data_IF_901009861172
#
_entry.id   IF_901009861172
#
_cell.length_a   1.000
_cell.length_b   1.000
_cell.length_c   1.000
_cell.angle_alpha   90.00
_cell.angle_beta   90.00
_cell.angle_gamma   90.00
#
_symmetry.space_group_name_H-M   'P 1'
#
loop_
_entity.id
_entity.type
_entity.pdbx_description
1 polymer ?
#
# COMPACT_ATOMS: atom_id res chain seq x y z
N UNK A 1 -15.63 -5.75 -12.92
CA UNK A 1 -14.63 -5.14 -12.00
C UNK A 1 -14.55 -5.64 -10.62
N UNK A 2 -13.60 -6.64 -10.61
CA UNK A 2 -13.15 -7.53 -9.52
C UNK A 2 -12.73 -6.05 -8.36
N UNK A 3 -13.21 -5.54 -7.70
CA UNK A 3 -12.93 -4.55 -6.76
C UNK A 3 -12.50 -5.17 -5.71
N UNK A 4 -11.02 -5.57 -4.85
CA UNK A 4 -10.83 -6.49 -3.71
C UNK A 4 -11.22 -5.51 -2.55
N UNK A 5 -11.89 -6.30 -1.49
CA UNK A 5 -12.23 -5.50 -0.37
C UNK A 5 -11.26 -4.60 0.36
N UNK A 6 -11.28 -3.63 0.47
CA UNK A 6 -10.69 -2.97 1.44
C UNK A 6 -11.94 -2.47 2.56
N UNK A 7 -11.08 -2.27 3.30
CA UNK A 7 -11.74 -2.11 4.57
C UNK A 7 -11.00 -1.06 5.41
N UNK A 8 -11.65 -0.49 6.48
CA UNK A 8 -11.13 0.22 7.19
C UNK A 8 -11.90 0.04 8.67
N UNK A 9 -10.81 -0.32 10.06
CA UNK A 9 -10.86 -1.01 11.14
C UNK A 9 -10.27 -0.13 11.94
N UNK A 10 -10.95 -0.15 13.35
CA UNK A 10 -10.16 0.61 14.36
C UNK A 10 -10.32 -0.31 15.15
N UNK A 11 -8.86 -0.39 15.75
CA UNK A 11 -8.32 -1.19 16.93
C UNK A 11 -8.13 -0.49 17.73
N UNK A 12 -7.51 -1.33 18.79
CA UNK A 12 -6.20 -0.82 20.34
C UNK A 12 -5.59 0.19 19.74
N UNK A 13 -4.52 -0.36 18.68
CA UNK A 13 -3.43 0.61 18.12
C UNK A 13 -3.55 1.81 17.09
N UNK A 14 -4.96 1.84 16.81
CA UNK A 14 -5.36 3.33 16.09
C UNK A 14 -6.53 2.65 14.91
N UNK A 15 -6.25 3.47 13.73
CA UNK A 15 -7.01 3.55 12.68
C UNK A 15 -6.18 2.92 11.33
N UNK A 16 -6.31 1.58 10.88
CA UNK A 16 -6.31 1.04 9.53
C UNK A 16 -7.07 1.15 8.65
N UNK A 17 -6.00 1.05 7.02
CA UNK A 17 -6.78 0.77 6.05
C UNK A 17 -6.74 -0.08 4.93
N UNK A 18 -6.93 -0.94 5.02
CA UNK A 18 -6.57 -2.40 4.38
C UNK A 18 -6.82 -2.92 3.10
N UNK A 19 -6.00 -3.53 2.63
CA UNK A 19 -6.69 -4.14 0.95
C UNK A 19 -6.84 -5.98 1.05
N UNK A 20 -7.48 -6.58 0.33
CA UNK A 20 -7.28 -8.06 0.61
C UNK A 20 -6.39 -8.10 -0.68
N UNK A 21 -5.18 -9.38 0.33
CA UNK A 21 -4.39 -10.13 -0.65
C UNK A 21 -3.89 -10.92 -0.36
N UNK A 22 -3.92 -12.05 -1.41
CA UNK A 22 -4.32 -13.55 -1.44
C UNK A 22 -4.91 -14.33 0.19
N UNK A 23 -6.64 -13.63 0.49
CA UNK A 23 -6.98 -13.96 1.38
C UNK A 23 -6.82 -13.44 2.60
N UNK A 24 -5.75 -12.40 2.61
CA UNK A 24 -5.02 -11.60 4.05
C UNK A 24 -5.53 -10.41 3.90
N UNK A 25 -5.56 -9.39 4.80
CA UNK A 25 -5.85 -8.20 4.64
C UNK A 25 -4.74 -7.84 4.80
N UNK A 26 -3.98 -6.56 4.61
CA UNK A 26 -2.65 -5.78 4.66
C UNK A 26 -2.89 -4.37 4.35
N UNK A 27 -2.82 -3.86 5.36
CA UNK A 27 -2.74 -2.59 5.93
C UNK A 27 -1.70 -1.15 4.20
N UNK A 28 -2.51 -0.80 4.11
CA UNK A 28 -1.83 0.37 3.36
C UNK A 28 -2.27 1.98 3.91
N UNK A 29 -2.48 2.10 5.06
CA UNK A 29 -2.68 3.18 5.64
C UNK A 29 -2.67 2.72 7.04
N UNK A 30 -1.81 3.49 8.28
CA UNK A 30 -1.91 3.49 9.73
C UNK A 30 -1.69 4.58 10.20
N UNK A 31 -2.87 5.31 11.10
CA UNK A 31 -2.79 5.98 11.96
C UNK A 31 -2.73 5.45 13.21
N UNK A 32 -1.48 5.44 14.03
CA UNK A 32 -0.66 4.25 15.54
C UNK A 32 -1.55 5.31 16.36
N UNK A 33 -1.98 4.88 17.28
CA UNK A 33 -2.08 5.86 18.83
C UNK A 33 -1.19 5.37 19.53
N UNK A 34 -0.59 6.33 20.70
CA UNK A 34 0.15 5.87 21.56
C UNK A 34 -0.54 5.47 23.32
N UNK A 35 0.13 4.63 23.99
CA UNK A 35 -0.62 4.75 25.42
C UNK A 35 -0.56 3.51 25.44
N UNK A 36 -0.70 2.37 26.37
CA UNK A 36 -1.32 1.01 26.94
C UNK A 36 -2.19 1.17 27.71
N UNK A 37 -3.32 1.36 27.00
CA UNK A 37 -4.47 1.28 27.61
C UNK A 37 -4.89 -0.43 27.96
N UNK A 38 -5.27 -0.43 29.25
CA UNK A 38 -5.52 -1.69 30.06
C UNK A 38 -6.92 -2.10 30.24
N UNK A 39 -7.94 -0.77 29.74
CA UNK A 39 -9.39 -1.39 29.78
C UNK A 39 -9.86 -1.84 29.00
N UNK A 40 -11.03 -2.86 28.97
CA UNK A 40 -11.65 -3.79 27.89
C UNK A 40 -12.81 -2.72 27.43
N UNK A 41 -12.44 -1.85 26.58
CA UNK A 41 -13.62 -1.24 25.80
C UNK A 41 -13.94 -1.33 25.03
N UNK A 42 -15.37 -0.96 23.88
CA UNK A 42 -14.83 -0.69 22.30
C UNK A 42 -13.83 0.61 21.84
N UNK A 43 -13.33 0.20 20.51
CA UNK A 43 -12.82 1.55 20.24
C UNK A 43 -13.45 1.73 19.34
N UNK A 44 -14.12 3.14 18.88
CA UNK A 44 -14.51 3.35 17.90
C UNK A 44 -13.94 4.71 17.34
N UNK A 45 -14.35 5.60 16.09
CA UNK A 45 -14.07 6.80 15.33
C UNK A 45 -15.27 7.65 15.92
N UNK A 46 -15.70 8.70 15.50
CA UNK A 46 -16.70 9.54 15.61
C UNK A 46 -16.38 10.73 13.84
N UNK A 47 -17.10 10.80 13.82
CA UNK A 47 -16.70 12.20 12.48
C UNK A 47 -17.21 13.48 13.21
N UNK A 48 -16.22 14.30 13.76
CA UNK A 48 -16.89 15.52 13.96
C UNK A 48 -16.37 17.02 13.00
N UNK A 49 -17.03 17.59 13.55
CA UNK A 49 -16.82 19.07 12.89
C UNK A 49 -15.61 19.33 12.75
N UNK A 50 -14.46 19.41 11.84
CA UNK A 50 -13.12 19.25 12.46
C UNK A 50 -12.16 18.42 11.90
N UNK A 51 -12.60 17.06 12.73
CA UNK A 51 -12.07 15.62 12.54
C UNK A 51 -12.75 14.33 12.50
N UNK A 52 -11.92 13.34 12.12
CA UNK A 52 -12.05 12.09 12.73
C UNK A 52 -11.71 11.24 13.59
N UNK A 53 -12.41 12.06 14.85
CA UNK A 53 -11.90 11.59 16.11
C UNK A 53 -11.85 10.05 16.57
N UNK A 54 -10.53 9.35 16.74
CA UNK A 54 -10.44 8.39 17.38
C UNK A 54 -10.29 7.50 19.06
N UNK A 55 -11.56 7.11 19.15
CA UNK A 55 -11.42 6.97 20.83
C UNK A 55 -11.37 5.11 21.57
N UNK A 56 -10.55 5.12 22.03
CA UNK A 56 -9.54 3.71 22.04
C UNK A 56 -9.47 2.92 23.18
N UNK A 57 -10.30 2.07 23.39
CA UNK A 57 -10.61 1.34 25.08
C UNK A 57 -11.23 2.97 25.77
N UNK A 58 -12.06 3.42 25.30
CA UNK A 58 -12.61 4.55 26.38
C UNK A 58 -14.10 4.85 26.14
N UNK A 59 -14.60 5.30 27.52
CA UNK A 59 -15.93 5.45 28.10
C UNK A 59 -16.04 6.46 27.68
N UNK A 60 -17.22 7.39 27.10
CA UNK A 60 -17.68 8.65 27.20
C UNK A 60 -17.93 9.07 28.38
N UNK A 61 -17.19 10.42 29.14
CA UNK A 61 -17.23 11.27 28.04
C UNK A 61 -15.15 11.78 28.30
N UNK A 62 -14.55 11.00 27.51
CA UNK A 62 -12.84 11.59 27.38
C UNK A 62 -12.29 12.07 26.24
N UNK A 63 -11.44 12.43 26.55
CA UNK A 63 -10.53 13.06 24.94
C UNK A 63 -10.47 12.32 23.89
N UNK A 64 -10.26 12.23 22.74
CA UNK A 64 -9.64 11.32 22.06
C UNK A 64 -8.19 11.02 22.02
N UNK A 65 -7.81 9.98 21.90
CA UNK A 65 -6.09 9.46 21.43
C UNK A 65 -5.92 9.75 20.24
N UNK A 66 -6.38 10.66 19.44
CA UNK A 66 -5.96 11.10 18.18
C UNK A 66 -6.89 11.34 17.16
N UNK A 67 -6.71 12.28 16.65
CA UNK A 67 -7.78 13.09 15.52
C UNK A 67 -6.84 13.06 13.60
N UNK A 68 -7.79 12.49 12.75
CA UNK A 68 -7.39 13.24 11.80
C UNK A 68 -7.78 14.49 11.19
N UNK A 69 -7.35 15.50 11.10
CA UNK A 69 -7.94 16.80 10.60
C UNK A 69 -8.96 16.72 9.26
N UNK A 70 -10.13 17.50 9.70
CA UNK A 70 -11.32 17.60 8.27
C UNK A 70 -11.07 19.06 8.22
N UNK A 71 -11.36 19.55 6.41
CA UNK A 71 -11.80 20.83 7.17
C UNK A 71 -13.29 20.99 7.57
N UNK A 72 -13.54 22.16 8.84
CA UNK A 72 -14.64 22.35 9.04
C UNK A 72 -15.91 22.79 8.18
N UNK A 73 -16.78 21.56 8.44
CA UNK A 73 -18.04 22.13 7.76
C UNK A 73 -18.45 23.69 7.68
N UNK A 74 -18.38 24.44 6.63
CA UNK A 74 -18.68 25.71 6.42
C UNK A 74 -19.86 26.13 5.23
N UNK A 75 -20.30 25.14 5.32
CA UNK A 75 -22.16 25.25 4.10
C UNK A 75 -23.15 24.34 4.58
N UNK A 76 -24.47 24.25 4.03
CA UNK A 76 -25.28 23.31 4.23
C UNK A 76 -25.69 22.83 3.31
N UNK A 77 -25.80 21.40 2.88
CA UNK A 77 -26.62 20.62 3.84
C UNK A 77 -25.45 20.07 5.07
N UNK A 78 -24.04 20.25 4.97
CA UNK A 78 -22.97 19.91 5.31
C UNK A 78 -21.83 18.95 5.04
N UNK A 79 -21.01 18.35 5.20
CA UNK A 79 -20.41 17.22 4.84
C UNK A 79 -20.86 15.57 5.17
N UNK A 80 -20.06 15.04 4.55
CA UNK A 80 -19.89 13.59 4.58
C UNK A 80 -18.67 12.69 4.38
N UNK A 81 -18.01 11.43 4.84
CA UNK A 81 -17.36 10.89 4.44
C UNK A 81 -17.90 9.43 3.76
N UNK A 82 -17.12 8.98 2.84
CA UNK A 82 -17.36 7.77 2.43
C UNK A 82 -15.86 7.25 1.89
N UNK A 83 -15.61 6.20 2.14
CA UNK A 83 -14.40 4.99 1.90
C UNK A 83 -15.19 4.14 0.44
N UNK A 84 -14.04 4.63 -0.46
CA UNK A 84 -14.43 5.13 -2.27
C UNK A 84 -13.76 3.33 -2.71
N UNK A 85 -14.35 2.46 -3.47
CA UNK A 85 -14.01 1.38 -4.12
C UNK A 85 -12.65 1.53 -5.06
N UNK A 86 -12.13 2.74 -4.82
CA UNK A 86 -10.63 3.01 -5.42
C UNK A 86 -9.74 3.37 -4.14
N UNK A 87 -9.97 2.81 -3.21
CA UNK A 87 -9.24 3.03 -1.64
C UNK A 87 -9.21 4.32 -0.66
N UNK A 88 -9.63 5.48 -1.67
CA UNK A 88 -9.34 6.40 -0.96
C UNK A 88 -10.93 7.19 0.41
N UNK A 89 -10.44 7.54 1.52
CA UNK A 89 -11.04 7.87 2.28
C UNK A 89 -11.39 9.32 2.23
N UNK A 90 -12.56 9.86 0.95
CA UNK A 90 -12.76 11.28 1.27
C UNK A 90 -13.76 11.82 1.83
N UNK A 91 -13.61 13.57 2.29
CA UNK A 91 -14.68 14.35 2.48
C UNK A 91 -15.10 15.01 1.45
N UNK A 92 -16.85 14.93 1.61
CA UNK A 92 -17.01 16.10 0.58
C UNK A 92 -18.13 17.07 1.23
N UNK A 93 -17.79 18.02 0.63
CA UNK A 93 -18.92 19.45 1.34
C UNK A 93 -19.49 19.64 0.33
N UNK A 94 -20.86 20.05 0.58
CA UNK A 94 -21.70 20.83 -0.50
C UNK A 94 -21.22 21.94 -0.58
N UNK A 95 -21.42 22.52 -1.84
CA UNK A 95 -21.16 24.20 -2.40
C UNK A 95 -22.07 24.40 -3.47
N UNK A 96 -23.10 25.28 -3.40
CA UNK A 96 -23.77 25.98 -3.29
C UNK A 96 -24.05 25.69 -5.27
N UNK A 97 -22.55 26.42 -5.51
CA UNK A 97 -22.39 26.53 -7.23
C UNK A 97 -21.52 25.15 -7.98
N UNK A 98 -21.18 24.14 -7.29
CA UNK A 98 -20.66 23.22 -7.61
C UNK A 98 -21.11 21.42 -7.12
N UNK A 99 -22.07 21.52 -6.12
CA UNK A 99 -22.50 20.35 -5.44
C UNK A 99 -21.56 20.10 -4.86
N UNK A 100 -21.75 18.92 -4.33
CA UNK A 100 -20.92 17.61 -3.57
C UNK A 100 -19.30 17.83 -3.92
N UNK A 101 -18.09 18.42 -3.26
CA UNK A 101 -16.86 18.59 -3.43
C UNK A 101 -16.33 18.16 -2.82
N UNK A 102 -15.39 17.22 -3.40
CA UNK A 102 -14.41 16.56 -2.60
C UNK A 102 -13.26 17.77 -1.67
N UNK A 103 -12.98 18.19 -0.08
CA UNK A 103 -12.43 18.78 0.18
C UNK A 103 -11.29 18.08 1.21
N UNK A 104 -11.02 16.97 0.95
CA UNK A 104 -9.89 16.32 2.06
C UNK A 104 -10.07 14.68 1.56
N UNK A 105 -8.91 13.97 1.68
CA UNK A 105 -8.69 12.70 1.66
C UNK A 105 -8.20 12.39 2.25
N UNK A 106 -8.45 11.56 3.38
CA UNK A 106 -7.85 11.21 4.87
C UNK A 106 -6.93 10.00 5.17
N UNK A 107 -6.65 9.51 3.45
CA UNK A 107 -5.75 7.83 3.53
C UNK A 107 -4.44 8.80 2.71
N UNK A 108 -4.32 9.86 2.82
CA UNK A 108 -3.16 10.22 1.53
C UNK A 108 -2.22 10.41 2.67
N UNK A 109 -1.20 9.35 2.31
CA UNK A 109 -0.17 9.12 3.29
C UNK A 109 1.34 10.03 2.50
N UNK A 110 2.36 9.72 3.54
CA UNK A 110 3.53 10.15 3.33
C UNK A 110 4.30 10.09 1.80
N UNK A 111 3.62 8.61 1.39
CA UNK A 111 3.72 8.41 -0.42
C UNK A 111 3.04 9.31 -0.99
N UNK A 112 2.14 10.24 -0.92
CA UNK A 112 1.01 10.80 -1.70
C UNK A 112 0.06 9.45 -2.12
N UNK A 113 -0.09 10.16 -3.39
CA UNK A 113 -0.98 9.31 -4.77
C UNK A 113 -0.36 8.26 -4.48
N UNK A 114 0.92 7.89 -4.90
CA UNK A 114 1.76 6.19 -5.08
C UNK A 114 1.06 5.24 -3.76
N UNK A 115 0.80 6.15 -2.63
CA UNK A 115 0.45 5.30 -1.58
C UNK A 115 -0.52 4.14 -1.16
N UNK A 116 -1.33 4.17 -2.44
CA UNK A 116 -2.78 3.65 -2.60
C UNK A 116 -1.99 2.33 -3.54
N UNK A 117 -2.75 1.19 -2.84
CA UNK A 117 -2.18 0.11 -3.87
C UNK A 117 -2.38 -0.19 -5.16
N UNK A 118 -4.22 0.38 -5.45
CA UNK A 118 -4.28 0.11 -7.00
C UNK A 118 -4.39 0.89 -7.89
N UNK A 119 -3.38 2.31 -7.60
CA UNK A 119 -3.24 3.73 -7.70
C UNK A 119 -3.08 3.31 -9.76
N UNK A 120 -1.48 2.51 -9.84
CA UNK A 120 -1.22 2.03 -11.35
C UNK A 120 -1.84 0.57 -11.12
N UNK A 121 -2.62 -0.31 -10.91
CA UNK A 121 -2.60 -1.30 -11.17
C UNK A 121 -1.67 -2.35 -10.52
N UNK A 122 -1.56 -3.50 -11.05
CA UNK A 122 -0.74 -4.63 -10.38
C UNK A 122 0.56 -4.95 -11.57
N UNK A 123 1.70 -4.72 -10.92
CA UNK A 123 3.39 -4.92 -11.45
C UNK A 123 3.95 -3.56 -11.92
N UNK A 124 2.93 -2.47 -11.97
CA UNK A 124 3.43 -1.60 -12.09
C UNK A 124 3.55 -0.14 -11.46
N UNK A 125 4.61 0.66 -11.72
CA UNK A 125 5.16 1.75 -10.86
C UNK A 125 4.60 3.14 -10.95
N UNK A 126 4.37 3.42 -9.74
CA UNK A 126 4.18 4.62 -9.76
C UNK A 126 5.16 5.89 -9.64
N UNK A 127 5.44 6.80 -10.53
CA UNK A 127 5.87 7.83 -9.95
C UNK A 127 5.11 9.28 -10.25
N UNK A 128 5.34 10.03 -9.29
CA UNK A 128 4.44 11.06 -9.23
C UNK A 128 3.01 11.16 -9.51
N UNK A 129 2.63 9.82 -9.68
CA UNK A 129 1.20 9.96 -9.61
C UNK A 129 0.79 9.17 -11.50
N UNK A 130 2.28 9.06 -12.15
CA UNK A 130 2.39 8.57 -13.11
C UNK A 130 2.88 6.95 -13.11
N UNK A 131 1.86 6.08 -14.64
CA UNK A 131 2.34 5.06 -13.88
C UNK A 131 2.78 4.35 -15.58
N UNK A 132 3.88 3.46 -15.57
CA UNK A 132 4.34 2.80 -16.03
C UNK A 132 5.26 1.11 -16.08
N UNK A 133 4.84 0.59 -16.87
CA UNK A 133 5.55 -1.08 -16.77
C UNK A 133 7.27 -1.05 -17.23
N UNK A 134 7.24 -1.78 -15.99
CA UNK A 134 9.17 -2.16 -15.30
C UNK A 134 9.62 -2.25 -16.25
N UNK A 135 9.26 -3.83 -17.18
CA UNK A 135 10.54 -3.72 -18.24
C UNK A 135 9.86 -4.60 -19.21
N UNK A 136 10.44 -5.01 -20.19
CA UNK A 136 10.44 -6.49 -21.28
C UNK A 136 9.42 -7.27 -21.17
N UNK A 137 9.33 -8.14 -19.56
CA UNK A 137 9.18 -9.59 -19.13
C UNK A 137 7.30 -8.76 -18.65
N UNK A 138 6.99 -7.54 -19.07
CA UNK A 138 5.38 -7.37 -18.36
C UNK A 138 4.88 -6.53 -19.83
N UNK A 139 3.29 -6.96 -20.10
CA UNK A 139 2.79 -6.01 -20.93
C UNK A 139 1.59 -5.06 -20.48
N UNK A 140 1.60 -3.72 -20.97
CA UNK A 140 -0.12 -3.39 -20.25
C UNK A 140 -1.16 -4.19 -19.88
N UNK A 141 -2.28 -4.24 -19.70
CA UNK A 141 -3.59 -4.47 -19.31
C UNK A 141 -4.43 -4.16 -20.73
N UNK A 142 -4.08 -2.72 -21.18
CA UNK A 142 -4.32 -1.72 -22.01
C UNK A 142 -3.80 -1.07 -22.35
N UNK A 143 -2.81 -0.27 -23.46
CA UNK A 143 -2.21 0.35 -23.41
C UNK A 143 -2.08 1.42 -23.40
N UNK A 144 -3.63 2.17 -24.02
CA UNK A 144 -4.05 3.34 -23.71
C UNK A 144 -5.07 3.64 -22.46
N UNK A 145 -4.32 2.82 -21.07
CA UNK A 145 -5.02 3.01 -19.85
C UNK A 145 -4.20 2.24 -18.79
N UNK A 146 -2.99 3.13 -18.40
CA UNK A 146 -1.64 2.45 -18.16
C UNK A 146 -2.40 2.68 -15.99
N UNK A 147 -3.10 2.70 -15.80
CA UNK A 147 -3.48 3.10 -14.50
C UNK A 147 -4.27 1.90 -14.38
N UNK A 148 -4.25 0.93 -14.97
CA UNK A 148 -4.90 -0.97 -15.17
C UNK A 148 -3.81 -1.65 -14.76
N UNK A 149 -2.89 -1.51 -14.69
CA UNK A 149 -1.49 -1.71 -14.61
C UNK A 149 -1.02 -2.69 -15.49
N UNK A 150 0.33 -3.83 -15.25
CA UNK A 150 0.46 -4.71 -16.23
C UNK A 150 0.65 -6.23 -15.57
N UNK A 151 0.86 -6.98 -16.53
CA UNK A 151 0.89 -8.28 -16.44
C UNK A 151 2.35 -9.14 -16.88
N UNK A 152 2.05 -10.47 -16.33
CA UNK A 152 3.60 -11.19 -16.99
C UNK A 152 3.37 -11.33 -18.11
N UNK A 153 4.07 -11.89 -19.14
CA UNK A 153 4.04 -11.99 -20.66
C UNK A 153 4.32 -13.48 -20.52
N UNK A 154 4.63 -13.95 -19.98
CA UNK A 154 4.92 -15.54 -19.10
C UNK A 154 4.22 -16.39 -18.02
N UNK A 155 3.76 -16.84 -17.64
CA UNK A 155 2.87 -17.39 -16.32
C UNK A 155 4.55 -17.43 -15.57
N UNK A 156 4.12 -17.99 -14.01
CA UNK A 156 5.07 -18.46 -13.04
C UNK A 156 4.68 -19.81 -12.98
N UNK A 157 4.58 -20.77 -13.51
CA UNK A 157 4.31 -21.67 -12.52
C UNK A 157 4.84 -22.68 -11.60
N UNK A 158 4.79 -22.76 -10.85
CA UNK A 158 5.86 -23.39 -9.35
C UNK A 158 6.56 -24.06 -9.67
N UNK A 159 6.26 -24.98 -10.33
CA UNK A 159 6.69 -26.66 -10.90
C UNK A 159 8.24 -25.69 -11.92
N UNK A 160 8.24 -25.16 -12.45
CA UNK A 160 9.26 -24.53 -13.39
C UNK A 160 10.11 -23.38 -12.43
N UNK A 161 10.32 -24.08 -11.21
CA UNK A 161 11.40 -23.28 -10.13
C UNK A 161 12.65 -22.53 -10.57
N UNK A 162 13.09 -24.05 -11.58
CA UNK A 162 14.47 -24.01 -11.98
C UNK A 162 14.43 -22.97 -13.01
N UNK A 163 13.76 -22.42 -13.67
CA UNK A 163 13.36 -21.82 -15.05
C UNK A 163 12.98 -20.14 -14.01
N UNK A 164 13.16 -20.16 -13.18
CA UNK A 164 12.86 -18.65 -12.32
C UNK A 164 13.95 -17.70 -12.56
N UNK A 165 14.16 -16.65 -12.55
CA UNK A 165 15.02 -15.99 -12.47
C UNK A 165 14.24 -14.32 -12.28
N UNK A 166 14.91 -13.61 -11.68
CA UNK A 166 14.81 -11.93 -10.99
C UNK A 166 14.49 -10.56 -12.61
N UNK A 167 13.81 -10.24 -12.62
CA UNK A 167 14.31 -8.60 -12.91
C UNK A 167 13.98 -7.76 -11.69
N UNK A 168 15.57 -7.25 -11.65
CA UNK A 168 15.82 -5.96 -11.00
C UNK A 168 15.22 -4.81 -11.12
N UNK A 169 14.64 -4.28 -10.01
CA UNK A 169 14.12 -2.56 -10.35
C UNK A 169 14.96 -1.87 -9.14
N UNK A 170 15.78 -0.83 -9.21
CA UNK A 170 15.96 -0.33 -8.34
C UNK A 170 15.44 0.96 -7.68
N UNK A 171 15.75 1.39 -7.00
CA UNK A 171 14.62 2.72 -6.01
C UNK A 171 13.19 2.49 -6.14
N UNK A 172 12.90 1.09 -5.71
CA UNK A 172 11.67 0.64 -5.77
C UNK A 172 11.12 -0.03 -4.37
N UNK A 173 10.37 0.90 -3.92
CA UNK A 173 9.51 0.80 -2.25
C UNK A 173 8.32 0.38 -2.38
N UNK A 174 7.63 0.27 -1.84
CA UNK A 174 5.82 -0.29 -1.59
C UNK A 174 4.90 0.14 -0.05
N UNK A 175 4.00 0.51 -0.67
CA UNK A 175 2.80 0.73 0.55
C UNK A 175 2.81 0.42 1.73
N UNK A 176 3.73 -0.84 1.87
CA UNK A 176 3.84 -2.04 3.17
C UNK A 176 5.03 -2.84 2.87
N UNK A 177 5.40 -2.75 4.36
CA UNK A 177 7.14 -3.06 4.63
C UNK A 177 7.09 -3.62 5.92
N UNK A 178 6.81 -4.98 5.69
CA UNK A 178 7.29 -6.22 7.21
C UNK A 178 8.17 -6.97 6.45
N UNK A 179 9.26 -7.05 7.45
CA UNK A 179 10.55 -7.36 7.46
C UNK A 179 10.32 -9.66 7.88
N UNK A 180 10.18 -10.15 6.49
CA UNK A 180 10.45 -11.69 6.64
C UNK A 180 11.88 -11.96 7.32
N UNK A 181 12.76 -11.02 6.53
CA UNK A 181 14.24 -11.65 6.97
C UNK A 181 14.99 -10.30 7.66
N UNK A 182 15.44 -10.30 8.75
CA UNK A 182 16.29 -8.99 8.86
C UNK A 182 17.98 -9.25 9.03
N UNK A 183 18.50 -8.54 9.43
CA UNK A 183 19.75 -8.47 9.20
C UNK A 183 20.38 -9.67 7.78
N UNK A 184 20.29 -9.09 6.73
CA UNK A 184 20.22 -10.14 5.71
C UNK A 184 20.75 -9.23 4.68
N UNK A 185 21.12 -10.21 3.40
CA UNK A 185 21.69 -9.50 2.19
C UNK A 185 20.94 -9.95 0.96
N UNK A 186 21.06 -9.28 -0.14
CA UNK A 186 20.15 -9.16 -1.47
C UNK A 186 19.81 -10.80 -1.87
N UNK A 187 21.32 -11.59 -2.01
CA UNK A 187 20.96 -12.60 -2.46
C UNK A 187 20.57 -13.26 -1.91
N UNK A 188 20.45 -13.98 -0.24
CA UNK A 188 19.79 -14.04 0.72
C UNK A 188 18.33 -13.96 0.40
N UNK A 189 17.92 -12.75 0.29
CA UNK A 189 16.15 -12.40 -0.08
C UNK A 189 15.92 -13.20 -1.29
N UNK A 190 16.25 -13.07 -2.51
CA UNK A 190 16.11 -13.45 -3.58
C UNK A 190 16.04 -15.09 -3.29
N UNK A 191 16.99 -16.01 -2.89
CA UNK A 191 17.06 -17.12 -2.91
C UNK A 191 15.78 -17.44 -1.53
N UNK A 192 15.14 -17.09 -0.94
CA UNK A 192 14.04 -17.32 -0.15
C UNK A 192 12.71 -16.85 -0.79
N UNK A 193 12.83 -15.75 -1.95
CA UNK A 193 11.70 -15.70 -2.32
C UNK A 193 11.64 -16.92 -3.63
N UNK A 194 12.76 -17.28 -4.04
CA UNK A 194 12.78 -18.26 -5.05
C UNK A 194 12.49 -19.84 -4.71
N UNK A 195 12.51 -19.75 -3.50
CA UNK A 195 12.38 -21.02 -2.85
C UNK A 195 10.83 -21.06 -2.03
N UNK A 196 10.19 -20.10 -2.05
CA UNK A 196 8.69 -20.12 -1.98
C UNK A 196 7.56 -19.78 -3.18
N UNK A 197 6.90 -20.62 -3.23
CA UNK A 197 5.91 -20.85 -4.77
C UNK A 197 5.14 -19.50 -4.70
N UNK A 198 4.93 -19.28 -3.25
CA UNK A 198 3.86 -18.40 -3.30
C UNK A 198 4.39 -16.57 -3.61
N UNK A 199 5.57 -16.72 -3.51
CA UNK A 199 6.73 -15.06 -3.98
C UNK A 199 6.70 -15.49 -4.86
N UNK A 200 6.00 -13.48 -5.86
CA UNK A 200 6.21 -13.39 -6.90
C UNK A 200 7.04 -11.91 -6.72
N UNK A 201 7.63 -11.67 -5.89
CA UNK A 201 8.55 -10.71 -5.87
C UNK A 201 9.41 -10.64 -4.56
N UNK A 202 10.52 -9.91 -4.15
CA UNK A 202 11.25 -9.44 -2.93
C UNK A 202 11.52 -8.48 -3.13
N UNK A 203 11.35 -7.75 -2.02
CA UNK A 203 12.04 -6.17 -2.01
C UNK A 203 12.40 -5.98 -0.73
N UNK A 204 13.85 -5.94 -0.91
CA UNK A 204 15.24 -5.50 -0.35
C UNK A 204 15.30 -3.92 0.07
N UNK A 205 15.45 -3.61 1.54
CA UNK A 205 15.55 -2.37 1.13
C UNK A 205 17.57 -2.41 2.82
N UNK A 206 17.46 -1.28 2.67
CA UNK A 206 18.83 -0.88 3.57
C UNK A 206 19.18 -0.03 3.50
N UNK A 207 19.53 0.44 4.56
CA UNK A 207 20.63 2.14 5.12
C UNK A 207 21.88 2.08 4.47
N UNK A 208 22.58 1.48 5.59
CA UNK A 208 24.08 1.78 5.37
C UNK A 208 24.85 0.88 4.66
N UNK A 209 24.53 -0.38 5.22
CA UNK A 209 25.30 -1.23 4.99
C UNK A 209 24.46 -1.94 4.62
N UNK A 210 24.21 -2.82 3.03
CA UNK A 210 23.63 -3.78 2.22
C UNK A 210 23.58 -5.30 2.95
N UNK A 211 24.71 -5.64 3.90
CA UNK A 211 25.02 -6.79 4.44
C UNK A 211 24.09 -7.02 5.46
N UNK A 212 23.24 -5.83 6.23
CA UNK A 212 22.65 -5.77 7.12
C UNK A 212 21.34 -5.11 6.80
N UNK A 213 20.50 -5.60 5.64
CA UNK A 213 19.25 -5.00 4.84
C UNK A 213 18.16 -6.21 5.79
N UNK A 214 17.15 -5.33 5.40
CA UNK A 214 15.76 -5.97 5.20
C UNK A 214 15.24 -6.40 4.15
N UNK A 215 13.91 -7.92 4.34
CA UNK A 215 13.78 -8.75 3.42
C UNK A 215 12.26 -8.71 3.61
N UNK A 216 11.38 -8.03 2.50
CA UNK A 216 9.87 -8.43 2.06
C UNK A 216 9.72 -9.36 1.39
N UNK A 217 8.64 -10.28 1.11
CA UNK A 217 8.51 -11.35 0.38
C UNK A 217 6.95 -11.26 0.00
N UNK A 218 6.77 -10.93 -1.31
CA UNK A 218 5.60 -10.46 -1.65
C UNK A 218 4.77 -11.23 -2.36
N UNK A 219 3.44 -12.32 -1.83
CA UNK A 219 2.65 -13.06 -2.78
C UNK A 219 1.85 -12.44 -3.77
N UNK A 220 1.64 -11.28 -3.66
CA UNK A 220 1.06 -10.43 -4.64
C UNK A 220 1.64 -8.83 -5.10
N UNK A 221 1.65 -8.55 -6.08
CA UNK A 221 2.33 -6.87 -6.11
C UNK A 221 1.44 -6.62 -6.94
N UNK A 222 0.81 -5.03 -6.09
CA UNK A 222 0.26 -4.29 -6.70
C UNK A 222 0.86 -3.17 -7.06
N UNK A 223 0.19 -1.81 -7.17
CA UNK A 223 1.21 -0.59 -7.91
C UNK A 223 2.35 -0.64 -6.72
N UNK A 224 3.55 -0.54 -7.52
CA UNK A 224 4.70 -0.42 -6.68
C UNK A 224 4.99 1.07 -6.88
N UNK A 225 5.82 2.05 -5.85
CA UNK A 225 6.28 3.30 -5.30
C UNK A 225 7.92 3.61 -6.19
N UNK A 226 8.24 4.12 -6.87
CA UNK A 226 9.25 5.27 -7.31
C UNK A 226 9.69 5.24 -5.73
N UNK A 227 11.03 4.58 -5.48
CA UNK A 227 11.34 5.44 -4.19
C UNK A 227 12.53 6.65 -4.24
N UNK A 228 11.67 7.99 -3.81
CA UNK A 228 12.65 8.94 -3.77
C UNK A 228 13.28 8.87 -2.30
N UNK A 229 14.26 8.25 -2.45
CA UNK A 229 16.21 8.17 -1.10
C UNK A 229 15.71 9.64 -0.35
N UNK A 230 15.86 10.92 -0.87
CA UNK A 230 15.44 11.80 -0.41
C UNK A 230 14.79 12.10 0.80
N UNK A 231 13.83 11.34 0.54
CA UNK A 231 12.31 11.55 1.53
C UNK A 231 12.42 10.16 2.30
N UNK A 232 12.58 8.61 2.15
CA UNK A 232 12.78 8.12 2.71
C UNK A 232 13.99 7.32 3.15
N UNK A 233 15.09 7.99 2.97
CA UNK A 233 16.37 7.71 3.63
C UNK A 233 17.13 6.24 3.62
N UNK A 234 16.50 5.34 2.61
CA UNK A 234 17.11 4.14 2.25
C UNK A 234 17.50 3.79 0.91
N UNK A 235 17.57 2.94 0.55
CA UNK A 235 18.22 2.15 -0.29
C UNK A 235 16.78 1.11 -0.47
N UNK A 236 16.50 0.86 -1.75
CA UNK A 236 15.61 -0.53 -2.14
C UNK A 236 15.36 -1.11 -3.37
N UNK A 237 15.46 -2.08 -3.52
CA UNK A 237 15.22 -2.94 -4.88
C UNK A 237 14.32 -4.11 -4.96
N UNK A 238 13.70 -3.60 -5.86
CA UNK A 238 12.46 -4.94 -6.26
C UNK A 238 13.27 -6.04 -6.83
N UNK A 239 12.88 -7.28 -6.26
CA UNK A 239 13.21 -8.71 -7.49
C UNK A 239 12.18 -9.05 -7.72
N UNK A 240 11.48 -9.53 -8.80
CA UNK A 240 10.59 -9.93 -9.50
C UNK A 240 10.43 -10.37 -10.22
N UNK A 241 10.05 -12.18 -9.88
CA UNK A 241 10.19 -13.41 -10.66
C UNK A 241 9.65 -13.38 -11.21
N UNK A 242 9.94 -13.66 -12.38
CA UNK A 242 10.17 -13.83 -14.13
C UNK A 242 10.71 -15.04 -14.36
N UNK A 243 10.04 -15.77 -15.57
CA UNK A 243 10.69 -16.68 -16.26
C UNK A 243 11.68 -16.35 -17.00
N UNK A 244 12.93 -17.29 -17.30
CA UNK A 244 13.75 -17.08 -18.52
C UNK A 244 13.63 -18.11 -19.59
N UNK A 245 12.96 -17.11 -20.49
CA UNK A 245 12.66 -17.42 -21.97
C UNK A 245 14.08 -18.12 -22.41
N UNK A 246 15.24 -17.74 -22.23
CA UNK A 246 16.17 -18.65 -22.92
C UNK A 246 16.49 -20.40 -22.51
N UNK A 247 15.32 -20.71 -21.46
CA UNK A 247 15.62 -21.98 -20.98
C UNK A 247 14.27 -23.07 -21.26
N UNK A 248 13.22 -21.52 -22.26
CA UNK A 248 12.38 -22.90 -22.91
C UNK A 248 12.52 -23.33 -24.89
N UNK A 249 13.65 -23.29 -24.70
CA UNK A 249 13.87 -23.65 -26.31
C UNK A 249 14.42 -25.08 -25.86
#
# INVERSE_FOLDING_TARGET
MDGGLFSLSVTKKGLFASIESNNTLVSYYEYRVGGTKTRKLPSYVRYLNGSLALFINLSEPSEPEGALSVPPASSLPGQYMRLWPDEHLRVYEWQASKGWTRVADLLTGYSGECGYPMVCGKYDICSGGQCSCPSTYFKPIKDRQPALGCSLITPLPCEASQNHSFVELNDITYFTFSSDLTNTNSETCKQACLNNCSCKAALFRYGWNPSSGECSLLSEIFSMIDNDKEKTHYNSTAYIKVQNLATLK
#
